data_IF_594060551935
#
_entry.id   IF_594060551935
#
_cell.length_a   1.000
_cell.length_b   1.000
_cell.length_c   1.000
_cell.angle_alpha   90.00
_cell.angle_beta   90.00
_cell.angle_gamma   90.00
#
_symmetry.space_group_name_H-M   'P 1'
#
loop_
_entity.id
_entity.type
_entity.pdbx_description
1 polymer ?
#
# COMPACT_ATOMS: atom_id res chain seq x y z
N UNK A 1 -0.60 3.86 -16.72
CA UNK A 1 0.10 4.02 -17.90
C UNK A 1 1.39 4.50 -18.02
N UNK A 2 2.22 4.65 -18.70
CA UNK A 2 3.59 5.09 -18.53
C UNK A 2 3.65 6.28 -19.26
N UNK A 3 4.79 6.78 -18.85
CA UNK A 3 5.45 7.69 -19.87
C UNK A 3 6.86 8.13 -19.18
N UNK A 4 8.04 7.96 -20.68
CA UNK A 4 8.98 7.90 -20.30
C UNK A 4 9.46 9.24 -21.20
N UNK A 5 10.67 10.02 -20.38
CA UNK A 5 11.78 11.29 -21.13
C UNK A 5 12.84 10.51 -21.56
N UNK A 6 13.23 10.85 -22.74
CA UNK A 6 14.27 10.37 -23.21
C UNK A 6 15.34 11.14 -23.71
N UNK A 7 16.67 10.90 -23.23
CA UNK A 7 17.65 12.19 -23.87
C UNK A 7 18.73 11.17 -25.26
N UNK A 8 19.09 12.05 -25.84
CA UNK A 8 20.21 11.74 -26.69
C UNK A 8 21.42 11.74 -26.36
N UNK A 9 22.46 10.90 -25.96
CA UNK A 9 23.52 11.36 -25.51
C UNK A 9 24.54 11.69 -26.46
N UNK A 10 25.69 12.05 -26.15
CA UNK A 10 27.07 12.47 -26.93
C UNK A 10 27.62 10.82 -27.75
N UNK A 11 27.04 10.19 -27.74
CA UNK A 11 28.01 8.60 -27.81
C UNK A 11 26.31 8.13 -29.09
N UNK A 12 25.46 9.01 -28.96
CA UNK A 12 24.16 8.62 -30.08
C UNK A 12 23.51 8.09 -29.40
N UNK A 13 23.70 7.51 -27.91
CA UNK A 13 22.86 6.36 -27.94
C UNK A 13 21.27 7.52 -27.10
N UNK A 14 20.33 6.53 -26.89
CA UNK A 14 19.22 7.23 -25.97
C UNK A 14 19.22 6.47 -24.90
N UNK A 15 19.19 7.28 -23.58
CA UNK A 15 18.84 6.74 -21.99
C UNK A 15 17.73 7.76 -21.76
N UNK A 16 16.51 6.80 -21.02
CA UNK A 16 15.59 7.34 -20.10
C UNK A 16 16.10 8.77 -19.11
N UNK A 17 15.64 9.62 -18.71
CA UNK A 17 15.75 10.99 -17.91
C UNK A 17 14.80 10.45 -16.71
N UNK A 18 13.74 10.34 -16.99
CA UNK A 18 12.35 9.90 -16.22
C UNK A 18 12.06 8.78 -16.65
N UNK A 19 11.29 7.71 -15.67
CA UNK A 19 9.83 6.77 -16.27
C UNK A 19 9.07 6.52 -15.12
N UNK A 20 7.73 6.88 -15.46
CA UNK A 20 7.31 6.61 -14.49
C UNK A 20 5.27 7.27 -15.18
N UNK A 21 4.35 6.58 -14.51
CA UNK A 21 2.75 7.41 -14.85
C UNK A 21 1.78 6.91 -13.45
N UNK A 22 0.99 7.63 -14.01
CA UNK A 22 0.07 7.11 -12.75
C UNK A 22 -0.66 5.44 -12.90
N UNK A 23 -1.63 5.20 -12.01
CA UNK A 23 -2.61 4.31 -12.11
C UNK A 23 -3.51 4.90 -13.25
N UNK A 24 -4.15 4.21 -14.24
CA UNK A 24 -5.23 4.87 -14.55
C UNK A 24 -5.94 3.80 -14.76
N UNK A 25 -7.46 4.13 -14.73
CA UNK A 25 -8.80 2.96 -15.17
C UNK A 25 -9.18 3.22 -16.71
N UNK A 26 -9.26 2.19 -17.09
CA UNK A 26 -9.41 1.74 -18.42
C UNK A 26 -8.54 2.23 -19.37
N UNK A 27 -7.59 1.14 -19.50
CA UNK A 27 -7.05 1.03 -21.13
C UNK A 27 -8.03 0.57 -22.79
N UNK A 28 -8.44 1.41 -23.15
CA UNK A 28 -8.52 0.79 -24.47
C UNK A 28 -7.32 -0.06 -25.50
N UNK A 29 -7.88 -1.23 -25.60
CA UNK A 29 -6.67 -2.31 -26.39
C UNK A 29 -6.39 -1.87 -27.57
N UNK A 30 -4.63 -1.22 -27.23
CA UNK A 30 -4.02 -0.94 -28.63
C UNK A 30 -3.27 -1.72 -28.89
N UNK A 31 -3.29 -1.99 -29.96
CA UNK A 31 -3.11 -3.08 -30.81
C UNK A 31 -1.53 -2.52 -31.27
N UNK A 32 -0.36 -3.96 -30.51
CA UNK A 32 0.83 -3.20 -31.04
C UNK A 32 1.51 -2.45 -32.03
N UNK A 33 1.05 -2.69 -33.11
CA UNK A 33 1.63 -2.32 -33.93
C UNK A 33 0.30 -0.98 -34.47
N UNK A 34 -0.24 -0.31 -33.74
CA UNK A 34 -0.87 1.10 -33.78
C UNK A 34 -0.45 1.68 -34.73
N UNK A 35 -0.65 1.89 -36.18
CA UNK A 35 -0.28 2.06 -37.19
C UNK A 35 0.51 3.83 -37.42
N UNK A 36 0.02 4.68 -36.98
CA UNK A 36 0.18 6.09 -36.57
C UNK A 36 0.64 6.63 -34.96
N UNK A 37 1.76 6.51 -34.42
CA UNK A 37 1.68 7.21 -32.73
C UNK A 37 1.63 8.66 -33.18
N UNK A 38 0.66 9.26 -32.56
CA UNK A 38 0.48 10.78 -32.54
C UNK A 38 1.59 11.68 -31.87
N UNK A 39 2.39 12.27 -33.13
CA UNK A 39 3.77 13.01 -32.32
C UNK A 39 3.19 14.39 -32.05
N UNK A 40 3.70 14.85 -31.06
CA UNK A 40 3.45 16.36 -30.96
C UNK A 40 3.94 17.05 -32.05
N UNK A 41 4.03 18.24 -32.33
CA UNK A 41 4.22 19.14 -33.14
C UNK A 41 5.78 19.78 -32.66
N UNK A 42 6.50 19.84 -33.89
CA UNK A 42 8.13 19.89 -33.53
C UNK A 42 8.19 21.61 -33.42
N UNK A 43 8.73 22.24 -32.68
CA UNK A 43 8.61 23.59 -32.35
C UNK A 43 9.44 24.44 -33.31
N UNK A 44 9.26 25.18 -33.56
CA UNK A 44 9.78 26.08 -35.08
C UNK A 44 11.09 26.95 -34.16
N UNK A 45 11.25 27.10 -32.96
CA UNK A 45 12.25 27.74 -32.51
C UNK A 45 12.31 27.60 -30.90
N UNK A 46 13.56 27.50 -30.38
CA UNK A 46 13.72 27.64 -29.13
C UNK A 46 14.57 28.90 -28.32
N UNK A 47 14.61 29.25 -26.98
CA UNK A 47 15.11 30.67 -26.36
C UNK A 47 16.58 30.27 -26.21
N UNK A 48 17.20 29.57 -27.29
CA UNK A 48 18.65 29.60 -27.48
C UNK A 48 19.55 29.12 -27.07
N UNK A 49 19.29 29.12 -25.45
CA UNK A 49 19.72 27.27 -25.04
C UNK A 49 19.49 26.79 -23.55
N UNK A 50 19.71 25.52 -23.65
CA UNK A 50 18.85 24.82 -22.54
C UNK A 50 19.26 25.42 -21.22
N UNK A 51 20.00 26.26 -20.66
CA UNK A 51 20.41 26.96 -19.18
C UNK A 51 19.30 27.70 -19.75
N UNK A 52 18.53 28.48 -20.84
CA UNK A 52 18.22 30.12 -20.79
C UNK A 52 16.69 28.91 -20.37
N UNK A 53 16.18 28.57 -21.19
CA UNK A 53 15.18 27.63 -21.15
C UNK A 53 14.54 27.10 -19.66
N UNK A 54 15.94 26.24 -19.23
CA UNK A 54 15.56 25.58 -17.99
C UNK A 54 14.79 26.55 -17.04
N UNK A 55 16.14 28.52 -17.07
CA UNK A 55 15.87 29.11 -16.03
C UNK A 55 14.17 29.76 -16.08
N UNK A 56 13.83 29.71 -17.53
CA UNK A 56 12.39 30.56 -17.66
C UNK A 56 11.70 29.82 -17.48
N UNK A 57 11.51 28.43 -17.25
CA UNK A 57 10.22 27.51 -17.33
C UNK A 57 10.33 27.46 -15.61
N UNK A 58 11.33 27.22 -15.02
CA UNK A 58 11.40 27.59 -13.47
C UNK A 58 11.35 28.54 -12.68
N UNK A 59 11.35 29.59 -13.44
CA UNK A 59 9.96 31.05 -13.17
C UNK A 59 9.18 31.24 -12.94
N UNK A 60 8.43 30.60 -14.41
CA UNK A 60 7.51 29.89 -14.35
C UNK A 60 6.65 29.01 -13.34
N UNK A 61 7.06 28.02 -13.00
CA UNK A 61 6.56 26.98 -12.40
C UNK A 61 6.79 27.53 -10.91
N UNK A 62 7.44 28.56 -10.25
CA UNK A 62 7.81 28.84 -9.20
C UNK A 62 6.70 30.20 -9.01
N UNK A 63 5.89 30.70 -9.97
CA UNK A 63 5.34 31.90 -10.13
C UNK A 63 4.01 31.44 -10.29
N UNK A 64 3.90 30.09 -11.14
CA UNK A 64 2.38 29.76 -10.89
C UNK A 64 2.57 28.50 -10.22
N UNK A 65 2.54 27.89 -8.86
CA UNK A 65 2.69 26.71 -8.21
C UNK A 65 0.99 26.06 -7.93
N UNK A 66 0.30 26.84 -8.29
CA UNK A 66 -1.28 25.87 -8.48
C UNK A 66 -1.54 25.11 -9.65
N UNK A 67 -2.36 24.21 -9.88
CA UNK A 67 -3.36 23.90 -10.64
C UNK A 67 -3.93 24.97 -11.63
N UNK A 68 -4.59 25.80 -10.61
CA UNK A 68 -5.20 26.85 -11.34
C UNK A 68 -4.56 27.88 -12.37
N UNK A 69 -3.17 28.28 -11.65
CA UNK A 69 -2.40 29.31 -12.22
C UNK A 69 -1.47 28.89 -13.37
N UNK A 70 -1.71 27.26 -13.78
CA UNK A 70 -0.85 26.44 -14.77
C UNK A 70 -2.15 26.78 -15.75
N UNK A 71 -3.47 26.53 -15.85
CA UNK A 71 -4.10 26.75 -16.97
C UNK A 71 -3.96 27.29 -17.87
N UNK A 72 -3.92 28.89 -17.55
CA UNK A 72 -3.20 29.72 -18.49
C UNK A 72 -1.76 29.37 -19.33
N UNK A 73 -1.05 28.85 -18.91
CA UNK A 73 -0.11 27.84 -19.26
C UNK A 73 -0.63 26.41 -20.42
N UNK A 74 -1.65 26.27 -20.38
CA UNK A 74 -1.65 24.82 -21.37
C UNK A 74 -1.92 25.34 -22.92
N UNK A 75 -1.37 23.97 -23.11
CA UNK A 75 -1.34 24.49 -25.15
C UNK A 75 -2.72 23.56 -25.53
N UNK A 76 -3.36 24.13 -26.44
CA UNK A 76 -4.92 23.41 -26.88
C UNK A 76 -4.64 22.22 -27.32
N UNK A 77 -3.59 21.35 -27.10
CA UNK A 77 -3.35 20.23 -27.40
C UNK A 77 -2.70 19.28 -26.30
N UNK A 78 -2.86 19.85 -25.10
CA UNK A 78 -2.02 19.32 -24.25
C UNK A 78 -2.68 17.79 -23.65
N UNK A 79 -2.30 16.88 -22.96
CA UNK A 79 -2.76 16.01 -22.52
C UNK A 79 -1.89 16.19 -21.07
N UNK A 80 -3.06 15.98 -20.15
CA UNK A 80 -3.14 15.90 -18.95
C UNK A 80 -3.69 14.36 -18.19
N UNK A 81 -2.92 13.92 -17.15
CA UNK A 81 -2.91 12.38 -16.90
C UNK A 81 -3.62 13.09 -15.50
N UNK A 82 -4.10 12.30 -14.50
CA UNK A 82 -4.57 11.91 -13.18
C UNK A 82 -4.71 10.62 -12.92
N UNK A 83 -4.63 10.29 -11.69
CA UNK A 83 -5.03 8.50 -11.05
C UNK A 83 -6.37 8.47 -11.05
N UNK A 84 -6.62 7.42 -11.22
CA UNK A 84 -8.18 7.07 -11.64
C UNK A 84 -9.22 7.85 -12.42
N UNK A 85 -8.85 8.57 -13.76
CA UNK A 85 -9.15 9.60 -14.50
C UNK A 85 -8.78 9.23 -15.65
N UNK A 86 -9.76 9.19 -16.62
CA UNK A 86 -9.65 9.01 -18.05
C UNK A 86 -8.70 10.26 -18.46
N UNK A 87 -7.41 9.57 -19.44
CA UNK A 87 -6.51 10.26 -19.83
C UNK A 87 -7.38 11.63 -20.71
N UNK A 88 -6.66 12.42 -20.36
CA UNK A 88 -7.39 13.90 -21.08
C UNK A 88 -6.87 14.57 -22.16
N UNK A 89 -6.99 14.77 -23.02
CA UNK A 89 -6.30 15.29 -24.29
C UNK A 89 -6.79 16.60 -24.75
N UNK A 90 -6.62 17.82 -24.72
CA UNK A 90 -6.88 19.24 -25.28
C UNK A 90 -8.27 19.49 -24.45
N UNK A 91 -8.08 20.83 -25.16
CA UNK A 91 -9.46 21.94 -24.63
C UNK A 91 -9.62 21.86 -22.99
N UNK A 92 -11.32 21.70 -23.24
CA UNK A 92 -11.91 21.57 -21.95
C UNK A 92 -11.49 20.81 -20.86
N UNK A 93 -11.49 19.25 -21.27
CA UNK A 93 -10.91 18.38 -20.93
C UNK A 93 -9.20 18.53 -20.47
N UNK A 94 -8.01 18.82 -20.76
CA UNK A 94 -6.86 18.95 -20.17
C UNK A 94 -7.22 20.27 -18.99
N UNK A 95 -8.37 21.01 -19.11
CA UNK A 95 -8.08 21.97 -18.10
C UNK A 95 -8.70 21.76 -17.01
N UNK A 96 -9.75 21.00 -17.01
CA UNK A 96 -10.63 20.26 -16.04
C UNK A 96 -9.88 19.47 -15.32
N UNK A 97 -8.69 18.79 -15.10
CA UNK A 97 -7.96 18.05 -14.44
C UNK A 97 -6.89 18.60 -14.06
N UNK A 98 -6.58 20.04 -14.12
CA UNK A 98 -5.28 20.61 -13.97
C UNK A 98 -5.39 20.67 -11.97
N UNK A 99 -6.47 20.79 -11.83
CA UNK A 99 -7.37 21.34 -10.50
C UNK A 99 -7.47 19.95 -9.77
N UNK A 100 -7.30 18.65 -10.74
CA UNK A 100 -7.74 17.46 -9.46
C UNK A 100 -6.13 17.00 -9.06
N UNK A 101 -6.42 16.42 -8.35
CA UNK A 101 -7.51 15.86 -7.25
C UNK A 101 -8.16 16.53 -6.25
N UNK A 102 -7.42 17.61 -5.83
CA UNK A 102 -8.25 18.80 -5.04
C UNK A 102 -8.13 20.21 -5.34
N UNK A 103 -8.47 21.14 -5.19
CA UNK A 103 -8.85 22.49 -5.19
C UNK A 103 -7.50 23.20 -5.06
N UNK A 104 -6.99 22.55 -3.99
CA UNK A 104 -5.86 23.15 -3.06
C UNK A 104 -4.49 22.82 -3.31
N UNK A 105 -4.33 21.90 -4.51
CA UNK A 105 -3.06 20.92 -5.17
C UNK A 105 -2.04 22.40 -5.55
N UNK A 106 -1.22 22.43 -4.67
CA UNK A 106 -0.09 22.98 -5.05
C UNK A 106 1.27 22.08 -5.09
N UNK A 107 2.09 22.83 -6.00
CA UNK A 107 3.77 22.14 -6.67
C UNK A 107 4.59 22.66 -6.16
N UNK A 108 5.46 22.53 -5.93
CA UNK A 108 7.29 22.69 -5.42
C UNK A 108 7.76 22.02 -6.62
N UNK A 109 8.82 22.53 -7.64
CA UNK A 109 9.59 22.28 -8.34
C UNK A 109 11.03 21.55 -7.80
N UNK A 110 11.29 20.49 -8.10
CA UNK A 110 12.92 19.99 -8.01
C UNK A 110 13.89 20.20 -8.94
N UNK A 111 13.30 19.69 -10.00
CA UNK A 111 14.32 19.65 -11.23
C UNK A 111 13.64 20.03 -12.73
N UNK A 112 14.46 21.07 -13.20
CA UNK A 112 13.87 21.42 -14.62
C UNK A 112 15.34 21.00 -15.64
N UNK A 113 15.36 19.96 -16.77
CA UNK A 113 15.90 19.68 -17.71
C UNK A 113 15.46 20.37 -19.29
N UNK A 114 16.18 20.82 -19.72
CA UNK A 114 16.16 20.95 -20.64
C UNK A 114 16.75 20.91 -22.54
N UNK A 115 15.94 20.69 -23.07
CA UNK A 115 16.87 20.33 -24.71
C UNK A 115 17.77 21.47 -25.09
N UNK A 116 18.75 20.88 -26.02
CA UNK A 116 19.72 21.61 -26.46
C UNK A 116 19.24 23.00 -26.90
N UNK A 117 18.12 22.75 -27.85
CA UNK A 117 17.63 23.87 -28.75
C UNK A 117 17.22 24.80 -27.75
N UNK A 118 16.89 24.24 -26.48
CA UNK A 118 16.28 25.15 -25.43
C UNK A 118 14.73 25.56 -26.06
N UNK A 119 13.99 24.83 -26.47
CA UNK A 119 12.56 24.84 -27.17
C UNK A 119 12.06 23.60 -26.46
N UNK A 120 12.12 22.62 -25.63
CA UNK A 120 11.10 21.55 -24.77
C UNK A 120 12.13 21.96 -23.47
N UNK A 121 11.37 22.06 -22.55
CA UNK A 121 11.80 21.59 -20.89
C UNK A 121 10.98 20.26 -19.89
N UNK A 122 11.73 19.27 -19.61
CA UNK A 122 10.99 18.65 -18.27
C UNK A 122 11.12 19.01 -16.86
N UNK A 123 10.01 19.04 -16.48
CA UNK A 123 10.40 19.20 -14.93
C UNK A 123 9.39 18.38 -14.05
N UNK A 124 10.05 18.16 -12.88
CA UNK A 124 9.88 17.71 -11.91
C UNK A 124 9.52 17.81 -10.71
N UNK A 125 8.59 17.68 -9.42
CA UNK A 125 8.88 18.10 -8.16
C UNK A 125 7.61 17.69 -7.41
N UNK A 126 7.16 17.81 -6.41
CA UNK A 126 6.44 17.27 -5.15
C UNK A 126 5.03 18.01 -5.58
N UNK A 127 4.24 17.41 -5.53
CA UNK A 127 2.46 18.09 -5.88
C UNK A 127 2.30 17.84 -4.00
N UNK A 128 1.12 19.02 -3.35
CA UNK A 128 0.47 18.23 -1.73
C UNK A 128 -1.13 18.91 -2.61
N UNK A 129 -1.90 18.30 -1.65
CA UNK A 129 -3.51 18.77 -2.28
C UNK A 129 -3.74 18.27 -0.72
N UNK A 130 -5.53 18.34 -0.42
CA UNK A 130 -5.85 17.62 0.99
C UNK A 130 -6.98 16.31 0.43
N UNK A 131 -7.17 15.14 0.83
CA UNK A 131 -8.06 14.31 0.62
C UNK A 131 -8.83 13.71 2.12
N UNK A 132 -9.88 14.35 2.08
CA UNK A 132 -10.86 13.63 3.09
C UNK A 132 -10.14 14.38 4.30
N UNK A 133 -9.80 15.96 4.35
CA UNK A 133 -9.30 16.57 5.64
C UNK A 133 -7.78 16.08 6.03
N UNK A 134 -7.01 15.21 5.32
CA UNK A 134 -6.28 14.56 5.54
C UNK A 134 -4.85 15.41 4.78
N UNK A 135 -3.80 15.64 4.61
CA UNK A 135 -2.27 16.02 3.91
C UNK A 135 -2.26 14.81 3.09
N UNK A 136 -2.13 15.07 1.48
CA UNK A 136 -1.95 14.18 0.78
C UNK A 136 -0.45 14.83 -0.13
N UNK A 137 0.13 13.44 -0.33
CA UNK A 137 1.04 14.40 -1.27
C UNK A 137 1.42 13.11 -2.34
N UNK A 138 2.56 13.72 -3.24
CA UNK A 138 2.89 12.88 -4.56
C UNK A 138 4.04 13.64 -5.54
N UNK A 139 4.01 13.04 -6.88
CA UNK A 139 5.37 14.17 -7.87
C UNK A 139 4.39 14.61 -9.10
N UNK A 140 4.78 15.45 -9.50
CA UNK A 140 4.28 16.18 -10.54
C UNK A 140 5.55 15.71 -11.99
N UNK A 141 5.20 15.56 -13.09
CA UNK A 141 6.02 15.55 -14.12
C UNK A 141 5.30 16.31 -15.31
N UNK A 142 6.30 17.53 -15.64
CA UNK A 142 5.59 17.72 -16.91
C UNK A 142 6.33 18.54 -17.96
N UNK A 143 5.97 18.64 -19.31
CA UNK A 143 6.76 18.87 -20.74
C UNK A 143 6.46 20.50 -20.67
N UNK A 144 7.03 20.83 -20.87
CA UNK A 144 6.73 22.58 -21.86
C UNK A 144 7.59 22.60 -22.83
N UNK A 145 7.02 23.00 -23.66
CA UNK A 145 7.57 23.27 -25.54
C UNK A 145 7.55 25.24 -25.43
N UNK A 146 8.03 25.38 -26.06
CA UNK A 146 8.52 26.60 -26.26
C UNK A 146 7.34 27.05 -28.33
N UNK A 147 6.09 27.44 -27.73
CA UNK A 147 5.66 27.92 -29.00
C UNK A 147 5.39 29.61 -29.40
N UNK A 148 4.75 29.53 -30.51
CA UNK A 148 4.23 30.86 -30.61
C UNK A 148 4.39 32.04 -30.41
N UNK A 149 3.12 31.74 -29.06
CA UNK A 149 2.73 32.30 -27.68
C UNK A 149 3.27 31.87 -26.25
N UNK A 150 4.83 31.57 -26.73
CA UNK A 150 5.67 31.61 -25.26
C UNK A 150 5.17 29.90 -25.19
N UNK A 151 6.04 30.01 -23.82
CA UNK A 151 5.86 28.31 -22.71
C UNK A 151 4.83 27.92 -22.77
N UNK A 152 4.66 26.66 -23.54
CA UNK A 152 3.25 25.88 -22.76
C UNK A 152 3.12 24.63 -22.41
N UNK A 153 2.35 24.14 -21.56
CA UNK A 153 2.39 23.02 -20.83
C UNK A 153 2.09 21.94 -22.07
N UNK A 154 2.52 20.86 -22.81
CA UNK A 154 1.73 20.24 -23.62
C UNK A 154 1.95 18.98 -23.20
N UNK A 155 2.20 18.41 -22.09
CA UNK A 155 2.16 16.82 -20.72
C UNK A 155 1.63 17.77 -19.55
N UNK A 156 1.20 17.08 -18.95
CA UNK A 156 1.13 17.26 -17.27
C UNK A 156 0.89 15.81 -16.90
N UNK A 157 1.47 15.38 -15.67
CA UNK A 157 0.93 14.26 -15.16
C UNK A 157 1.22 14.58 -13.25
N UNK A 158 0.20 13.96 -12.87
CA UNK A 158 0.44 13.47 -10.84
C UNK A 158 0.23 12.22 -11.28
N UNK A 159 1.78 11.61 -10.37
CA UNK A 159 2.10 10.25 -9.91
C UNK A 159 1.88 10.15 -8.29
N UNK A 160 0.38 10.26 -7.99
CA UNK A 160 0.58 10.13 -6.31
C UNK A 160 1.68 8.49 -6.34
N UNK A 161 1.77 8.68 -4.56
CA UNK A 161 2.68 8.24 -4.11
C UNK A 161 2.35 6.66 -4.16
N UNK A 162 3.42 5.77 -4.44
CA UNK A 162 2.96 3.98 -4.29
C UNK A 162 2.29 4.09 -2.95
N UNK A 163 1.40 3.48 -1.96
CA UNK A 163 0.93 2.68 -1.03
C UNK A 163 2.29 1.88 -0.62
N UNK A 164 2.48 2.00 0.47
CA UNK A 164 3.72 0.85 0.76
C UNK A 164 3.28 0.18 2.20
N UNK A 165 3.76 -0.77 2.37
CA UNK A 165 3.69 -1.54 4.10
C UNK A 165 5.10 -1.33 4.38
N UNK A 166 5.93 0.15 3.72
CA UNK A 166 6.86 0.13 4.97
C UNK A 166 6.84 0.94 6.40
N UNK A 167 5.92 1.81 6.02
CA UNK A 167 5.29 1.83 7.55
C UNK A 167 5.38 1.01 8.70
N UNK A 168 4.35 0.17 8.43
CA UNK A 168 4.03 -1.19 9.08
C UNK A 168 5.22 -2.18 9.34
N UNK A 169 5.57 -2.19 8.45
CA UNK A 169 7.19 -3.18 8.04
C UNK A 169 8.59 -2.83 9.10
N UNK A 170 8.59 -0.88 9.39
CA UNK A 170 9.24 -0.59 10.13
C UNK A 170 8.72 -0.70 11.87
N UNK A 171 7.52 -0.31 12.25
CA UNK A 171 6.68 -0.63 13.24
C UNK A 171 7.18 -1.67 13.90
N UNK A 172 6.93 -2.88 13.20
CA UNK A 172 7.10 -4.17 13.68
C UNK A 172 8.42 -4.22 13.92
N UNK A 173 9.40 -3.57 13.04
CA UNK A 173 11.18 -4.00 13.31
C UNK A 173 11.46 -3.22 14.74
N UNK A 174 10.79 -1.98 15.13
CA UNK A 174 10.97 -1.33 15.82
C UNK A 174 10.79 -1.61 16.92
N UNK A 175 9.47 -2.14 17.30
CA UNK A 175 8.51 -3.04 17.87
C UNK A 175 9.82 -3.86 18.66
N UNK A 176 10.02 -4.77 17.34
CA UNK A 176 11.09 -6.07 17.75
C UNK A 176 12.70 -5.72 18.35
N UNK A 177 12.94 -4.53 17.86
CA UNK A 177 14.15 -4.25 18.54
C UNK A 177 14.04 -3.14 20.02
N UNK A 178 13.21 -2.60 19.98
CA UNK A 178 13.05 -2.64 21.39
C UNK A 178 12.57 -3.33 22.16
N UNK A 179 11.70 -4.40 21.86
CA UNK A 179 11.84 -5.72 22.66
C UNK A 179 13.35 -6.80 23.34
N UNK A 180 14.18 -6.27 22.25
CA UNK A 180 15.58 -6.46 22.49
C UNK A 180 16.11 -5.92 23.95
N UNK A 181 15.85 -4.66 24.01
CA UNK A 181 16.47 -3.00 24.65
C UNK A 181 15.55 -2.94 26.15
N UNK A 182 14.22 -2.79 26.05
CA UNK A 182 13.52 -2.60 27.27
C UNK A 182 12.39 -3.97 27.74
N UNK A 183 12.57 -5.24 27.10
CA UNK A 183 11.90 -6.61 27.26
C UNK A 183 10.75 -6.34 26.66
N UNK A 184 10.13 -7.43 26.29
CA UNK A 184 9.07 -7.74 25.47
C UNK A 184 7.57 -7.49 26.62
N UNK A 185 7.43 -7.01 27.68
CA UNK A 185 6.53 -6.61 28.14
C UNK A 185 6.24 -4.93 28.14
N UNK A 186 6.90 -4.78 28.55
CA UNK A 186 7.47 -2.78 28.25
C UNK A 186 7.00 -2.61 26.93
N UNK A 187 8.28 -3.10 25.88
CA UNK A 187 7.82 -2.79 24.34
C UNK A 187 6.45 -3.04 24.14
N UNK A 188 5.67 -4.04 24.52
CA UNK A 188 4.20 -4.68 24.01
C UNK A 188 3.18 -3.29 24.80
N UNK A 189 3.37 -3.00 25.79
CA UNK A 189 2.74 -1.86 26.44
C UNK A 189 3.01 -0.09 25.69
N UNK A 190 4.12 -0.46 25.35
CA UNK A 190 4.33 0.72 24.88
C UNK A 190 4.07 1.02 23.25
N UNK A 191 3.38 -0.14 22.55
CA UNK A 191 3.20 -0.06 21.47
C UNK A 191 2.02 -0.62 20.55
N UNK A 192 1.21 -1.57 22.23
CA UNK A 192 -0.17 -1.57 21.44
C UNK A 192 -0.77 -0.67 21.44
N UNK A 193 -1.96 -0.68 21.14
CA UNK A 193 -3.59 0.39 21.54
C UNK A 193 -3.95 -0.11 22.88
N UNK A 194 -4.65 0.52 23.01
CA UNK A 194 -5.20 0.55 24.56
C UNK A 194 -6.36 -0.66 24.39
N UNK A 195 -6.93 -0.73 22.99
CA UNK A 195 -7.79 -1.86 22.81
C UNK A 195 -7.32 -2.84 22.59
N UNK A 196 -6.13 -3.34 22.77
CA UNK A 196 -5.16 -4.53 21.96
C UNK A 196 -5.81 -5.90 22.39
N UNK A 197 -5.89 -6.86 22.01
CA UNK A 197 -5.98 -8.57 22.25
C UNK A 197 -5.35 -9.16 22.02
N UNK A 198 -4.85 -9.89 22.88
CA UNK A 198 -4.05 -11.36 22.78
C UNK A 198 -4.75 -12.16 22.86
N UNK A 199 -4.32 -13.50 22.41
CA UNK A 199 -4.58 -15.04 23.16
C UNK A 199 -4.06 -16.13 23.85
N UNK A 200 -4.51 -15.87 25.13
CA UNK A 200 -4.09 -16.39 26.13
C UNK A 200 -5.28 -17.19 27.01
N UNK A 201 -5.81 -18.40 26.64
CA UNK A 201 -5.90 -19.14 25.40
C UNK A 201 -6.74 -18.71 25.04
N UNK A 202 -7.92 -17.60 25.39
CA UNK A 202 -8.82 -16.66 25.31
C UNK A 202 -8.65 -15.46 24.77
N UNK A 203 -9.32 -14.55 23.90
CA UNK A 203 -9.05 -13.42 23.69
C UNK A 203 -9.15 -12.46 24.65
N UNK A 204 -8.41 -12.09 25.45
CA UNK A 204 -8.00 -11.01 26.33
C UNK A 204 -7.76 -9.60 26.18
N UNK A 205 -7.69 -8.66 26.72
CA UNK A 205 -7.15 -7.31 26.81
C UNK A 205 -5.48 -7.43 27.10
N UNK A 206 -4.96 -6.27 26.21
CA UNK A 206 -3.64 -6.70 26.75
C UNK A 206 -3.32 -5.51 28.05
N UNK A 207 -3.68 -5.23 28.57
CA UNK A 207 -3.60 -4.35 29.64
C UNK A 207 -4.38 -5.23 30.75
N UNK A 208 -5.02 -6.15 30.75
CA UNK A 208 -5.70 -7.13 31.62
C UNK A 208 -4.35 -7.99 31.47
N UNK A 209 -3.81 -8.86 30.27
CA UNK A 209 -3.17 -9.73 30.46
C UNK A 209 -1.57 -9.43 31.29
N UNK A 210 -1.57 -8.35 31.13
CA UNK A 210 -0.52 -7.89 32.08
C UNK A 210 -0.49 -7.12 32.73
N UNK A 211 -1.13 -7.44 33.54
CA UNK A 211 -1.98 -7.18 34.92
C UNK A 211 -0.98 -7.50 35.65
N UNK A 212 -0.07 -6.20 36.54
CA UNK A 212 1.15 -7.14 37.70
C UNK A 212 2.16 -7.72 37.65
N UNK A 213 2.31 -7.94 35.92
CA UNK A 213 3.57 -8.76 35.25
C UNK A 213 4.65 -7.33 35.32
N UNK A 214 6.04 -7.61 36.21
CA UNK A 214 6.65 -7.28 36.60
C UNK A 214 8.00 -7.31 35.83
N UNK A 215 7.96 -8.20 34.81
CA UNK A 215 9.31 -8.19 33.78
C UNK A 215 9.53 -9.61 33.36
N UNK A 216 10.48 -9.68 31.89
CA UNK A 216 10.40 -10.62 31.22
C UNK A 216 11.37 -11.88 31.34
N UNK A 217 11.64 -11.77 32.83
CA UNK A 217 12.64 -13.13 32.50
C UNK A 217 13.74 -12.65 31.86
N UNK A 218 14.28 -14.02 31.38
CA UNK A 218 15.51 -14.44 30.72
C UNK A 218 15.45 -14.08 29.45
N UNK A 219 13.78 -14.94 29.03
CA UNK A 219 13.68 -15.35 27.69
C UNK A 219 13.67 -14.35 26.82
N UNK A 220 14.41 -14.26 25.36
CA UNK A 220 14.73 -12.94 24.55
C UNK A 220 13.63 -13.71 23.57
N UNK A 221 12.75 -12.79 22.81
CA UNK A 221 11.60 -13.03 21.82
C UNK A 221 12.56 -12.37 20.87
N UNK A 222 12.65 -13.04 19.55
CA UNK A 222 13.12 -12.21 18.15
C UNK A 222 12.17 -12.40 17.21
N UNK A 223 11.78 -10.83 16.69
CA UNK A 223 10.55 -11.61 15.59
C UNK A 223 11.10 -10.91 14.15
N UNK A 224 10.46 -11.58 13.20
CA UNK A 224 11.08 -11.04 11.70
C UNK A 224 9.85 -11.26 11.20
N UNK A 225 9.48 -9.69 10.77
CA UNK A 225 8.44 -9.86 9.46
C UNK A 225 8.93 -10.71 8.29
N UNK A 226 8.34 -11.27 7.81
CA UNK A 226 8.00 -12.10 6.49
C UNK A 226 7.17 -12.15 5.62
N UNK A 227 5.98 -11.20 5.82
CA UNK A 227 5.07 -11.04 4.98
C UNK A 227 4.43 -9.64 5.77
N UNK A 228 3.93 -8.88 4.61
CA UNK A 228 2.75 -7.63 5.28
C UNK A 228 2.07 -7.18 4.26
N UNK A 229 1.12 -6.57 4.68
CA UNK A 229 -0.25 -5.69 4.20
C UNK A 229 -0.16 -4.46 4.79
N UNK A 230 -0.91 -3.45 3.55
CA UNK A 230 -1.23 -1.99 4.57
C UNK A 230 -2.92 -1.90 3.50
N UNK A 231 -3.43 -1.21 4.04
CA UNK A 231 -4.64 -0.16 3.40
C UNK A 231 -3.85 1.01 2.23
N UNK A 232 -4.48 1.03 1.21
CA UNK A 232 -3.99 2.39 0.33
C UNK A 232 -4.26 3.30 0.97
N UNK A 233 -4.96 3.90 2.22
CA UNK A 233 -4.59 5.19 2.87
C UNK A 233 -3.37 4.86 4.46
N UNK A 234 -3.11 3.62 3.78
CA UNK A 234 -1.25 3.83 4.88
C UNK A 234 -2.06 3.74 6.48
N UNK A 235 -3.54 3.47 7.03
CA UNK A 235 -4.05 3.72 8.34
C UNK A 235 -4.32 2.36 9.03
N UNK A 236 -3.79 1.38 8.11
CA UNK A 236 -4.48 -0.67 8.51
C UNK A 236 -3.46 -1.20 8.01
N UNK A 237 -3.20 -2.27 8.48
CA UNK A 237 -2.40 -2.82 7.93
C UNK A 237 -2.20 -4.00 9.28
N UNK A 238 -1.10 -5.27 8.32
CA UNK A 238 -0.43 -5.98 9.17
C UNK A 238 0.92 -7.03 9.09
N UNK A 239 1.31 -7.76 9.38
CA UNK A 239 2.92 -8.26 9.87
C UNK A 239 2.62 -9.58 10.04
N UNK A 240 3.70 -10.83 9.21
CA UNK A 240 3.24 -12.22 9.87
C UNK A 240 5.03 -12.67 9.75
N UNK A 241 5.34 -13.61 10.45
CA UNK A 241 6.50 -13.82 10.06
C UNK A 241 7.15 -14.67 11.62
N UNK A 242 8.85 -15.70 11.40
CA UNK A 242 9.02 -16.46 12.38
C UNK A 242 9.65 -15.32 13.32
N UNK A 243 8.49 -15.60 14.64
CA UNK A 243 9.83 -15.84 15.89
C UNK A 243 10.82 -16.36 16.62
N UNK A 244 11.48 -15.87 17.60
CA UNK A 244 12.71 -17.37 17.80
C UNK A 244 13.01 -17.07 18.90
N UNK A 245 12.87 -17.85 19.88
CA UNK A 245 13.29 -18.07 21.50
C UNK A 245 14.68 -18.06 21.58
N UNK A 246 15.33 -17.34 22.36
CA UNK A 246 16.66 -16.87 22.52
C UNK A 246 17.26 -16.82 21.11
N UNK A 247 18.98 -16.90 21.26
CA UNK A 247 19.24 -16.97 20.16
C UNK A 247 19.43 -18.40 18.86
N UNK A 248 18.10 -19.03 19.34
CA UNK A 248 17.81 -20.33 18.58
C UNK A 248 17.73 -19.43 17.16
N UNK A 249 18.32 -21.09 15.87
CA UNK A 249 18.35 -20.45 14.56
C UNK A 249 16.88 -21.14 14.13
N UNK A 250 16.15 -22.03 14.71
CA UNK A 250 14.75 -22.38 14.20
C UNK A 250 13.79 -21.49 14.86
N UNK A 251 12.69 -21.38 14.31
CA UNK A 251 11.73 -20.51 14.52
C UNK A 251 10.52 -21.50 15.82
N UNK A 252 10.67 -20.73 16.67
CA UNK A 252 9.75 -21.09 17.76
C UNK A 252 8.11 -21.13 17.27
N UNK A 253 7.65 -20.38 16.14
CA UNK A 253 6.30 -20.24 15.57
C UNK A 253 5.93 -19.08 14.63
N UNK A 254 5.19 -18.87 14.17
CA UNK A 254 4.99 -17.46 13.57
C UNK A 254 4.01 -16.67 13.95
N UNK A 255 4.21 -15.38 14.18
CA UNK A 255 3.22 -14.56 14.66
C UNK A 255 2.42 -14.32 13.53
N UNK A 256 1.06 -13.24 14.01
CA UNK A 256 0.68 -12.57 13.10
C UNK A 256 -0.08 -11.30 13.79
N UNK A 257 0.21 -10.14 13.83
CA UNK A 257 0.01 -8.65 14.03
C UNK A 257 -0.27 -8.08 13.30
N UNK A 258 -1.65 -7.12 14.08
CA UNK A 258 -2.34 -6.19 13.35
C UNK A 258 -2.14 -5.03 13.87
N UNK A 259 -2.06 -3.80 12.50
CA UNK A 259 -1.74 -2.09 13.21
C UNK A 259 -2.93 -1.51 12.68
N UNK A 260 -2.60 -0.54 13.53
CA UNK A 260 -3.74 0.71 13.25
C UNK A 260 -3.36 1.63 13.36
N UNK A 261 -3.40 2.58 12.70
CA UNK A 261 -2.80 4.71 13.21
C UNK A 261 -3.69 5.15 14.23
N UNK A 262 -3.26 5.54 14.49
CA UNK A 262 -3.79 6.26 16.05
C UNK A 262 -4.14 7.88 15.59
N UNK A 263 -5.10 8.35 16.61
CA UNK A 263 -5.39 9.96 16.08
C UNK A 263 -4.28 10.59 15.93
N UNK A 264 -2.98 10.73 16.69
CA UNK A 264 -1.83 10.89 16.53
C UNK A 264 -0.85 10.74 15.75
N UNK A 265 -1.17 9.85 15.00
CA UNK A 265 -0.50 9.65 13.60
C UNK A 265 0.26 8.07 13.51
N UNK A 266 0.60 7.93 15.24
CA UNK A 266 1.40 6.92 15.82
C UNK A 266 0.85 5.37 14.92
N UNK A 267 1.50 4.44 14.95
CA UNK A 267 1.00 3.09 14.81
C UNK A 267 1.21 2.46 15.63
N UNK A 268 -0.19 1.78 16.24
CA UNK A 268 0.01 0.53 17.13
C UNK A 268 -0.75 -0.88 16.91
N UNK A 269 -0.38 -1.54 17.03
CA UNK A 269 -0.68 -3.31 16.68
C UNK A 269 -2.55 -3.12 17.73
N UNK A 270 -3.19 -3.97 17.64
CA UNK A 270 -4.57 -3.98 18.05
C UNK A 270 -4.69 -5.40 18.10
N UNK A 271 -4.22 -6.38 17.63
CA UNK A 271 -4.05 -7.69 17.60
C UNK A 271 -2.52 -8.20 17.72
N UNK A 272 -2.27 -9.28 18.81
CA UNK A 272 -1.46 -10.07 18.26
C UNK A 272 -1.55 -11.30 18.64
N UNK A 273 -1.16 -12.60 18.29
CA UNK A 273 -1.12 -14.02 18.40
C UNK A 273 -0.16 -14.80 17.68
N UNK A 274 0.78 -15.69 18.03
CA UNK A 274 1.12 -16.93 17.29
C UNK A 274 0.71 -17.96 17.06
N UNK A 275 1.14 -18.90 16.31
CA UNK A 275 1.48 -20.54 16.39
C UNK A 275 2.24 -21.46 16.37
N UNK A 276 2.95 -21.95 16.86
CA UNK A 276 3.94 -23.09 16.00
C UNK A 276 3.83 -23.79 15.11
N UNK A 277 3.82 -22.48 14.14
CA UNK A 277 4.57 -23.11 12.73
C UNK A 277 5.96 -23.38 12.52
N UNK A 278 6.06 -24.56 11.64
CA UNK A 278 7.37 -24.81 11.52
C UNK A 278 7.72 -24.41 10.08
N UNK A 279 8.51 -23.34 10.50
CA UNK A 279 9.62 -22.94 9.57
C UNK A 279 11.33 -23.67 9.06
N UNK A 280 11.39 -24.29 7.69
CA UNK A 280 12.59 -25.06 7.89
C UNK A 280 13.81 -24.41 7.10
N UNK A 281 13.19 -22.85 7.12
CA UNK A 281 14.74 -21.71 6.68
C UNK A 281 14.67 -20.10 7.48
N UNK A 282 15.78 -20.22 8.16
CA UNK A 282 15.71 -19.27 8.36
C UNK A 282 15.91 -17.55 7.67
N UNK A 283 15.37 -16.79 8.28
CA UNK A 283 14.91 -15.45 7.54
C UNK A 283 15.89 -14.22 8.65
N UNK A 284 17.18 -13.12 7.29
CA UNK A 284 17.57 -12.34 7.84
C UNK A 284 16.91 -11.11 8.72
N UNK A 285 17.91 -10.19 9.56
CA UNK A 285 17.01 -9.51 10.19
C UNK A 285 16.05 -8.16 9.28
N UNK A 286 17.28 -8.06 8.11
CA UNK A 286 17.40 -7.33 7.13
C UNK A 286 16.59 -7.47 5.83
N UNK A 287 16.21 -8.91 5.91
CA UNK A 287 15.65 -9.34 4.72
C UNK A 287 14.36 -8.75 4.24
N UNK A 288 13.92 -8.74 2.86
CA UNK A 288 13.66 -7.78 2.69
C UNK A 288 11.99 -8.47 2.67
N UNK A 289 10.56 -7.88 2.86
CA UNK A 289 9.13 -8.38 3.41
C UNK A 289 8.53 -8.37 2.01
N UNK A 290 7.86 -9.57 1.28
CA UNK A 290 7.23 -9.60 0.60
C UNK A 290 5.89 -8.85 1.15
N UNK A 291 5.32 -7.85 0.19
CA UNK A 291 4.02 -7.05 0.35
C UNK A 291 2.86 -7.65 -0.25
N UNK A 292 1.73 -8.12 0.16
CA UNK A 292 0.51 -7.65 -0.26
C UNK A 292 0.46 -7.00 -1.38
N UNK A 293 -0.23 -7.23 -2.48
CA UNK A 293 -0.88 -6.54 -3.63
C UNK A 293 -1.62 -5.37 -3.11
N UNK A 294 -1.79 -4.11 -3.27
CA UNK A 294 -3.12 -3.36 -3.35
C UNK A 294 -4.31 -3.34 -3.76
N UNK A 295 -5.48 -2.75 -2.52
CA UNK A 295 -6.40 -3.22 -3.65
C UNK A 295 -6.92 -2.38 -4.69
N UNK A 296 -7.71 -3.12 -5.21
CA UNK A 296 -7.98 -2.10 -6.90
C UNK A 296 -9.16 -1.24 -6.36
N UNK A 297 -9.69 -1.04 -5.17
CA UNK A 297 -10.86 -0.02 -4.62
C UNK A 297 -11.08 -0.55 -3.28
N UNK A 298 -12.46 -0.12 -2.50
CA UNK A 298 -12.73 -0.06 -1.39
C UNK A 298 -14.04 0.35 -1.16
N UNK A 299 -14.70 -0.25 -0.32
CA UNK A 299 -15.96 -0.30 0.36
C UNK A 299 -16.41 1.55 0.97
N UNK A 300 -15.40 2.61 0.63
CA UNK A 300 -15.47 3.74 1.38
C UNK A 300 -15.74 4.12 2.59
N UNK A 301 -15.75 3.14 3.43
CA UNK A 301 -15.73 3.73 4.67
C UNK A 301 -14.78 2.39 5.51
N UNK A 302 -14.31 2.24 6.89
CA UNK A 302 -13.83 1.06 7.52
C UNK A 302 -14.86 0.56 8.20
N UNK A 303 -16.48 1.48 8.52
CA UNK A 303 -17.69 0.42 8.59
C UNK A 303 -18.11 -0.15 7.74
N UNK A 304 -18.43 0.42 6.49
CA UNK A 304 -18.63 -0.41 5.10
C UNK A 304 -18.32 -1.55 5.02
N UNK A 305 -16.81 -1.41 4.88
CA UNK A 305 -15.91 -2.77 5.10
C UNK A 305 -15.99 -3.94 6.20
N UNK A 306 -16.93 -3.47 7.75
CA UNK A 306 -17.18 -4.55 8.60
C UNK A 306 -17.90 -5.17 8.00
N UNK A 307 -19.41 -4.19 7.74
CA UNK A 307 -20.65 -4.93 7.69
C UNK A 307 -20.37 -5.44 6.83
N UNK A 308 -20.10 -5.43 4.87
CA UNK A 308 -20.28 -6.15 4.23
C UNK A 308 -18.96 -7.80 4.37
N UNK A 309 -17.81 -7.69 5.11
CA UNK A 309 -17.09 -8.42 5.22
C UNK A 309 -18.31 -9.38 6.12
N UNK A 310 -18.64 -8.88 7.16
CA UNK A 310 -19.50 -9.64 7.95
C UNK A 310 -20.91 -10.02 6.87
N UNK A 311 -21.58 -9.88 6.30
CA UNK A 311 -22.51 -10.43 5.41
C UNK A 311 -21.85 -11.56 4.36
N UNK A 312 -20.59 -11.44 4.28
CA UNK A 312 -19.97 -12.48 3.67
C UNK A 312 -19.81 -13.78 4.52
N UNK A 313 -19.15 -13.03 5.76
CA UNK A 313 -19.00 -14.80 6.56
C UNK A 313 -20.06 -15.08 6.88
N UNK A 314 -21.13 -14.70 7.13
CA UNK A 314 -22.93 -14.79 7.62
C UNK A 314 -23.48 -16.09 6.50
N UNK A 315 -23.47 -15.50 5.32
CA UNK A 315 -23.51 -15.96 4.17
C UNK A 315 -22.63 -17.11 3.50
N UNK A 316 -21.52 -17.07 3.88
CA UNK A 316 -20.08 -18.44 4.00
C UNK A 316 -20.13 -19.18 4.57
N UNK A 317 -21.35 -19.54 5.71
CA UNK A 317 -20.61 -20.26 7.35
C UNK A 317 -19.98 -21.87 6.92
N UNK A 318 -19.47 -22.45 5.87
CA UNK A 318 -18.61 -23.16 5.38
C UNK A 318 -17.20 -23.57 5.04
N UNK A 319 -16.10 -24.22 5.58
CA UNK A 319 -15.15 -23.88 4.85
C UNK A 319 -15.16 -24.30 3.54
N UNK A 320 -16.15 -24.78 2.79
CA UNK A 320 -16.27 -24.83 1.51
C UNK A 320 -16.68 -23.95 1.22
N UNK A 321 -17.37 -23.30 1.40
CA UNK A 321 -17.68 -21.56 1.04
C UNK A 321 -16.94 -20.50 0.80
N UNK A 322 -16.23 -20.48 2.26
CA UNK A 322 -15.19 -19.75 2.48
C UNK A 322 -13.92 -19.85 1.20
N UNK A 323 -13.75 -21.25 1.45
CA UNK A 323 -12.64 -21.52 0.15
C UNK A 323 -12.77 -21.17 -0.85
N UNK A 324 -14.32 -20.71 -1.69
CA UNK A 324 -14.12 -19.76 -2.78
C UNK A 324 -14.28 -18.26 -2.56
N UNK A 325 -13.65 -18.20 -1.12
CA UNK A 325 -13.47 -16.45 -1.61
C UNK A 325 -11.95 -16.12 -1.13
N UNK A 326 -10.80 -17.19 -1.14
CA UNK A 326 -9.84 -17.17 -1.08
C UNK A 326 -9.40 -16.41 -2.39
N UNK A 327 -8.40 -15.11 -2.27
CA UNK A 327 -7.33 -14.82 -3.24
C UNK A 327 -6.48 -15.89 -3.69
N UNK A 328 -6.30 -15.79 -5.26
CA UNK A 328 -4.77 -16.56 -5.77
C UNK A 328 -3.87 -16.44 -4.93
N UNK A 329 -3.48 -15.30 -4.42
CA UNK A 329 -1.99 -15.21 -3.54
C UNK A 329 -2.25 -15.47 -2.13
N UNK A 330 -3.36 -15.85 -1.63
CA UNK A 330 -3.73 -16.15 -0.19
C UNK A 330 -2.77 -16.67 0.17
N UNK A 331 -2.71 -15.97 1.45
CA UNK A 331 -1.32 -16.88 2.55
C UNK A 331 -2.11 -17.87 3.57
N UNK A 332 -1.35 -18.56 3.99
CA UNK A 332 -2.57 -19.62 5.16
C UNK A 332 -1.42 -20.30 5.92
N UNK A 333 -1.96 -19.73 7.33
CA UNK A 333 -0.80 -20.34 8.48
C UNK A 333 -1.65 -21.11 9.49
N UNK A 334 -0.69 -22.21 10.01
CA UNK A 334 -1.35 -23.69 10.39
C UNK A 334 -0.72 -24.39 11.50
N UNK A 335 -1.14 -24.30 13.02
CA UNK A 335 -0.19 -25.09 13.53
C UNK A 335 0.61 -26.19 12.88
N UNK A 336 1.80 -26.51 13.62
CA UNK A 336 2.77 -27.91 12.73
C UNK A 336 2.72 -27.87 11.06
N UNK A 337 2.31 -26.78 10.62
CA UNK A 337 2.51 -26.95 9.18
C UNK A 337 3.70 -25.73 9.12
N UNK A 338 4.28 -25.88 7.94
CA UNK A 338 4.83 -24.73 7.28
C UNK A 338 4.29 -23.40 6.55
N UNK A 339 4.68 -22.31 6.72
CA UNK A 339 3.73 -21.02 5.86
C UNK A 339 3.49 -21.41 4.65
N UNK A 340 2.26 -21.49 3.93
CA UNK A 340 2.12 -21.97 2.47
C UNK A 340 1.75 -20.32 2.07
N UNK A 341 2.02 -20.33 0.73
CA UNK A 341 1.22 -19.07 -0.28
C UNK A 341 0.11 -19.94 -1.54
N UNK A 342 -0.54 -19.03 -2.29
CA UNK A 342 -1.34 -19.36 -3.62
C UNK A 342 -2.11 -20.64 -3.37
N UNK A 343 -1.72 -21.78 -4.46
CA UNK A 343 -2.32 -22.82 -4.48
C UNK A 343 -2.57 -23.53 -3.33
N UNK A 344 -0.68 -23.70 -2.97
CA UNK A 344 -1.14 -24.82 -1.55
C UNK A 344 -1.28 -24.07 -0.28
N UNK A 345 -1.75 -22.72 -0.18
CA UNK A 345 -1.87 -22.66 0.79
C UNK A 345 -4.13 -22.46 0.78
N UNK A 346 -4.30 -22.63 -0.08
CA UNK A 346 -5.42 -23.26 -0.41
C UNK A 346 -5.82 -24.07 -0.46
N UNK A 347 -5.31 -25.51 -0.73
CA UNK A 347 -5.34 -26.70 -0.59
C UNK A 347 -5.23 -27.11 1.58
N UNK A 348 -4.41 -26.47 1.51
CA UNK A 348 -3.95 -26.62 3.24
C UNK A 348 -5.50 -26.13 3.82
N UNK A 349 -5.98 -24.82 3.34
CA UNK A 349 -7.22 -24.13 4.13
C UNK A 349 -8.63 -25.31 3.73
N UNK A 350 -8.81 -25.95 2.56
CA UNK A 350 -9.31 -27.08 1.92
C UNK A 350 -9.41 -28.37 3.20
N UNK A 351 -8.02 -28.56 3.75
CA UNK A 351 -8.01 -29.55 4.65
C UNK A 351 -8.46 -29.14 5.74
N UNK A 352 -9.25 -27.91 6.22
CA UNK A 352 -10.01 -27.97 7.62
C UNK A 352 -10.87 -28.93 7.61
N UNK A 353 -11.54 -29.66 8.28
CA UNK A 353 -11.93 -30.07 9.07
C UNK A 353 -13.97 -29.49 8.80
N UNK A 354 -14.90 -30.34 7.17
CA UNK A 354 -16.28 -29.32 7.26
C UNK A 354 -16.97 -29.51 8.08
N UNK A 355 -16.79 -29.85 9.57
CA UNK A 355 -17.44 -29.72 10.69
C UNK A 355 -17.22 -28.63 11.16
N UNK A 356 -16.05 -27.52 10.73
CA UNK A 356 -15.30 -26.50 11.40
C UNK A 356 -16.09 -25.24 11.11
N UNK A 357 -16.96 -24.48 12.03
CA UNK A 357 -17.60 -23.43 11.93
C UNK A 357 -17.01 -22.10 12.77
N UNK A 358 -17.26 -21.34 11.60
CA UNK A 358 -16.30 -19.46 12.06
C UNK A 358 -17.48 -18.73 12.93
N UNK A 359 -16.89 -17.99 14.15
CA UNK A 359 -17.72 -17.39 14.45
C UNK A 359 -17.20 -15.59 15.14
N UNK A 360 -17.35 -14.72 14.62
CA UNK A 360 -17.00 -13.94 14.35
C UNK A 360 -16.82 -12.84 15.90
N UNK A 361 -15.92 -12.26 16.48
CA UNK A 361 -15.65 -11.97 17.60
C UNK A 361 -15.69 -9.99 17.18
N UNK A 362 -14.33 -9.68 16.81
CA UNK A 362 -14.30 -8.52 16.54
C UNK A 362 -14.19 -8.27 14.93
N UNK A 363 -14.61 -7.65 14.39
CA UNK A 363 -14.33 -6.71 12.85
C UNK A 363 -13.29 -5.23 12.64
N UNK A 364 -12.35 -5.10 12.16
CA UNK A 364 -12.10 -3.67 12.16
C UNK A 364 -11.57 -3.44 10.26
N UNK A 365 -11.89 -2.36 10.03
CA UNK A 365 -11.99 -1.84 8.70
C UNK A 365 -10.53 -0.57 8.55
N UNK A 366 -10.50 -0.37 7.55
CA UNK A 366 -9.17 0.22 6.78
C UNK A 366 -10.19 1.85 6.28
N UNK A 367 -10.06 3.25 6.63
CA UNK A 367 -10.63 4.21 6.21
C UNK A 367 -10.85 4.22 4.92
N UNK A 368 -10.29 3.73 3.55
CA UNK A 368 -11.44 3.69 2.78
C UNK A 368 -12.12 2.18 2.61
N UNK A 369 -11.97 1.35 3.36
CA UNK A 369 -12.95 0.27 3.35
C UNK A 369 -12.21 -0.64 2.21
N UNK A 370 -10.99 -0.78 1.90
CA UNK A 370 -9.95 -1.52 1.11
C UNK A 370 -9.60 -2.62 1.63
N UNK A 371 -9.49 -2.97 3.25
CA UNK A 371 -8.45 -3.79 3.90
C UNK A 371 -9.76 -3.95 4.98
N UNK A 372 -10.06 -5.29 5.56
CA UNK A 372 -10.48 -5.39 6.79
C UNK A 372 -9.79 -6.44 7.66
N UNK A 373 -10.11 -6.83 8.86
CA UNK A 373 -9.86 -7.66 9.94
C UNK A 373 -10.78 -8.50 10.57
N UNK A 374 -11.32 -9.94 10.52
CA UNK A 374 -12.22 -10.05 11.23
C UNK A 374 -11.20 -11.40 11.90
N UNK A 375 -11.57 -11.57 13.59
CA UNK A 375 -11.27 -12.47 14.57
C UNK A 375 -12.32 -12.90 15.07
N UNK A 376 -11.94 -14.20 15.83
CA UNK A 376 -12.70 -14.77 16.63
C UNK A 376 -13.00 -16.40 16.83
N UNK A 377 -14.10 -16.98 17.14
CA UNK A 377 -13.50 -18.41 17.50
C UNK A 377 -14.05 -19.78 16.25
N UNK A 378 -13.53 -20.56 15.82
CA UNK A 378 -13.70 -21.43 15.37
C UNK A 378 -13.78 -22.69 16.03
N UNK A 379 -15.05 -23.51 15.84
CA UNK A 379 -15.12 -24.78 16.57
C UNK A 379 -15.43 -25.95 15.36
N UNK A 380 -15.59 -27.06 15.71
CA UNK A 380 -15.82 -28.26 14.94
C UNK A 380 -14.07 -28.90 14.31
N UNK A 381 -13.24 -28.28 15.46
CA UNK A 381 -12.02 -28.80 15.27
C UNK A 381 -11.49 -29.53 16.19
N UNK A 382 -10.04 -30.50 16.35
CA UNK A 382 -10.15 -31.28 17.44
C UNK A 382 -9.59 -30.78 18.49
N UNK A 383 -10.45 -29.87 18.97
CA UNK A 383 -10.40 -28.90 20.03
C UNK A 383 -11.07 -27.75 19.78
N UNK A 384 -12.00 -26.71 20.14
CA UNK A 384 -12.32 -25.13 20.19
C UNK A 384 -11.02 -24.48 19.80
N UNK A 385 -11.06 -22.92 19.33
CA UNK A 385 -9.81 -22.70 18.76
C UNK A 385 -10.04 -20.90 18.66
N UNK A 386 -9.32 -20.08 17.80
CA UNK A 386 -9.31 -19.00 17.36
C UNK A 386 -9.28 -18.70 15.96
N UNK A 387 -9.39 -17.84 15.33
CA UNK A 387 -9.01 -17.30 14.05
C UNK A 387 -8.36 -16.12 13.73
N UNK A 388 -7.61 -15.93 12.69
CA UNK A 388 -7.76 -14.74 12.53
C UNK A 388 -7.76 -14.40 11.13
N UNK A 389 -7.99 -13.37 10.35
CA UNK A 389 -8.06 -13.23 8.68
C UNK A 389 -8.52 -11.56 8.66
N UNK A 390 -7.51 -11.85 7.22
CA UNK A 390 -7.73 -10.49 6.50
C UNK A 390 -8.37 -10.86 5.04
N UNK A 391 -9.07 -9.90 4.92
CA UNK A 391 -9.85 -9.42 3.91
C UNK A 391 -9.82 -8.39 2.86
N UNK A 392 -9.54 -8.45 1.76
CA UNK A 392 -9.36 -7.04 1.18
C UNK A 392 -10.06 -7.42 -0.10
N UNK A 393 -10.85 -5.82 -0.76
CA UNK A 393 -11.10 -5.48 -1.69
C UNK A 393 -10.74 -5.66 -2.81
N UNK A 394 -10.76 -6.76 -3.52
CA UNK A 394 -10.48 -7.33 -5.07
C UNK A 394 -11.51 -6.59 -6.10
N UNK A 395 -10.67 -6.47 -7.24
CA UNK A 395 -11.51 -5.99 -8.43
C UNK A 395 -12.77 -7.19 -8.49
N UNK A 396 -13.10 -8.10 -8.09
CA UNK A 396 -13.95 -9.03 -8.29
C UNK A 396 -14.91 -9.19 -6.71
N UNK A 397 -14.44 -8.09 -5.70
CA UNK A 397 -14.79 -8.49 -4.62
C UNK A 397 -14.02 -8.35 -3.56
N UNK A 398 -15.07 -8.78 -2.28
CA UNK A 398 -14.09 -9.26 -1.50
C UNK A 398 -13.18 -10.58 -1.10
N UNK A 399 -12.22 -10.69 -1.09
CA UNK A 399 -11.64 -11.41 -1.09
C UNK A 399 -10.65 -12.08 0.09
N UNK A 400 -10.21 -13.46 0.63
CA UNK A 400 -9.02 -13.58 2.29
C UNK A 400 -7.88 -13.63 1.34
N UNK A 401 -7.34 -13.02 1.75
CA UNK A 401 -5.83 -12.74 1.35
C UNK A 401 -4.43 -13.77 2.64
N UNK A 402 -5.66 -13.19 3.91
CA UNK A 402 -4.64 -14.48 4.84
C UNK A 402 -5.37 -15.45 5.90
N UNK A 403 -5.34 -15.73 6.36
CA UNK A 403 -6.02 -16.81 7.44
C UNK A 403 -5.37 -17.74 8.34
N UNK A 404 -4.97 -17.47 9.64
CA UNK A 404 -4.76 -17.92 10.63
C UNK A 404 -5.57 -18.72 11.60
N UNK A 405 -4.62 -20.11 12.46
CA UNK A 405 -5.92 -20.49 13.22
C UNK A 405 -5.65 -20.64 14.12
N UNK A 406 -5.64 -20.43 15.52
CA UNK A 406 -4.62 -20.52 17.08
C UNK A 406 -5.59 -21.73 17.90
N UNK A 407 -5.37 -22.93 17.49
CA UNK A 407 -6.24 -24.45 18.26
C UNK A 407 -5.73 -23.39 20.04
N UNK A 408 -6.76 -23.82 20.40
CA UNK A 408 -6.72 -23.77 22.35
C UNK A 408 -5.49 -24.40 22.74
N UNK A 409 -4.48 -24.17 23.33
CA UNK A 409 -3.52 -25.42 23.69
C UNK A 409 -4.18 -25.65 25.06
N UNK A 410 -4.24 -27.21 25.16
CA UNK A 410 -4.37 -27.84 25.97
C UNK A 410 -4.15 -27.87 27.80
#
# INVERSE_FOLDING_TARGET
>A
MYFTVWRLQPDGSWKWLYDGGPPVTNFPTIAPDAAEVPQLPIAARGVGSAEAAAAQVSAIERGAATGAALVAHLADDAMVNRAAQPRAQGGAAARSLMTLPAPDLNFALLRAEASRAGDMVYTVGDARWTTNGRPSAGHFMRIWQYRTEGWRIVYDQIVPPQPSAAAVIEAERAFAREATTIGWITAQRGHAATDAVVLRPGPVLLSENLAGAQGDGTTTLNWRPAFAGVSRAGDFGFTSGPFFLDSASTAAGHYFTVWRSQTDGSLKWIFDAGTDVVDAAPIAPDAAVPQLPFAGGGAGSAQGAIDEVRALETENATVAQLAALLSPDVRINRSGAAPLAGEAAAALFAQTPATARFRTLRAEGSAEGDLAFTFGEVTGLQGAGHYARIWQRRRAGWRIVFDQVFPRQG
#
